data_IF_960065698953
#
_entry.id   IF_960065698953
#
_cell.length_a   1.000
_cell.length_b   1.000
_cell.length_c   1.000
_cell.angle_alpha   90.00
_cell.angle_beta   90.00
_cell.angle_gamma   90.00
#
_symmetry.space_group_name_H-M   'P 1'
#
loop_
_entity.id
_entity.type
_entity.pdbx_description
1 polymer ?
#
# COMPACT_ATOMS: atom_id res chain seq x y z
N UNK A 1 68.49 4.44 -24.82
CA UNK A 1 67.69 5.24 -23.67
C UNK A 1 66.29 5.68 -24.22
N UNK A 2 65.33 5.03 -24.54
CA UNK A 2 64.33 5.40 -25.20
C UNK A 2 63.10 4.39 -24.72
N UNK A 3 63.36 3.16 -24.42
CA UNK A 3 62.43 2.11 -24.25
C UNK A 3 61.85 1.99 -22.89
N UNK A 4 62.64 2.70 -21.62
CA UNK A 4 62.74 2.26 -20.41
C UNK A 4 61.97 3.06 -19.58
N UNK A 5 61.43 4.36 -20.56
CA UNK A 5 60.23 5.52 -19.45
C UNK A 5 59.08 5.06 -19.76
N UNK A 6 58.45 4.07 -21.38
CA UNK A 6 57.19 4.19 -21.37
C UNK A 6 56.47 2.87 -20.78
N UNK A 7 57.34 1.92 -19.82
CA UNK A 7 56.76 1.01 -19.20
C UNK A 7 56.39 1.53 -17.88
N UNK A 8 56.80 2.49 -17.22
CA UNK A 8 57.22 3.15 -15.96
C UNK A 8 55.63 4.06 -16.49
N UNK A 9 55.19 4.80 -17.16
CA UNK A 9 54.32 5.68 -17.13
C UNK A 9 53.01 4.60 -17.41
N UNK A 10 52.70 3.58 -17.86
CA UNK A 10 51.86 2.28 -18.67
C UNK A 10 50.88 2.47 -16.72
N UNK A 11 51.87 1.82 -16.36
CA UNK A 11 51.64 1.12 -14.63
C UNK A 11 50.79 2.27 -13.84
N UNK A 12 51.55 3.41 -13.80
CA UNK A 12 50.77 4.41 -13.05
C UNK A 12 49.19 5.32 -13.63
N UNK A 13 49.25 5.07 -15.24
CA UNK A 13 47.35 5.01 -15.81
C UNK A 13 46.79 3.68 -15.23
N UNK A 14 47.12 2.85 -14.80
CA UNK A 14 46.23 1.83 -14.82
C UNK A 14 45.56 1.61 -13.14
N UNK A 15 46.03 2.54 -12.14
CA UNK A 15 46.21 2.45 -11.25
C UNK A 15 44.81 3.37 -10.91
N UNK A 16 44.56 4.15 -11.43
CA UNK A 16 43.24 5.33 -11.21
C UNK A 16 41.80 4.86 -11.84
N UNK A 17 41.61 4.12 -12.22
CA UNK A 17 40.42 3.39 -13.24
C UNK A 17 39.81 2.44 -12.26
N UNK A 18 39.72 2.41 -10.63
CA UNK A 18 39.21 1.34 -10.16
C UNK A 18 38.56 1.71 -8.31
N UNK A 19 38.05 3.15 -8.62
CA UNK A 19 36.78 3.46 -7.75
C UNK A 19 35.60 4.32 -8.45
N UNK A 20 34.93 3.48 -9.25
CA UNK A 20 33.39 4.04 -9.42
C UNK A 20 32.83 2.23 -8.90
N UNK A 21 33.34 1.81 -7.65
CA UNK A 21 31.61 1.32 -7.09
C UNK A 21 31.03 2.53 -7.16
N UNK A 22 29.90 2.30 -8.13
CA UNK A 22 28.47 2.87 -8.11
C UNK A 22 27.58 1.97 -6.47
N UNK A 23 28.03 2.25 -5.39
CA UNK A 23 26.84 1.73 -4.53
C UNK A 23 25.61 2.14 -4.62
N UNK A 24 24.61 1.94 -5.52
CA UNK A 24 23.44 2.06 -5.66
C UNK A 24 22.68 1.26 -4.03
N UNK A 25 23.42 1.89 -2.82
CA UNK A 25 22.39 1.82 -2.08
C UNK A 25 21.10 1.86 -2.44
N UNK A 26 19.94 1.11 -2.58
CA UNK A 26 18.77 1.14 -2.76
C UNK A 26 18.66 0.09 -2.01
N UNK A 27 18.95 0.49 -0.65
CA UNK A 27 18.52 -0.55 0.79
C UNK A 27 18.02 0.84 1.36
N UNK A 28 16.79 1.63 1.33
CA UNK A 28 16.19 2.10 2.42
C UNK A 28 15.53 0.91 3.44
N UNK A 29 15.61 1.57 4.19
CA UNK A 29 14.83 0.53 5.21
C UNK A 29 13.40 0.93 5.44
N UNK A 30 12.84 1.28 4.38
CA UNK A 30 11.16 1.81 4.73
C UNK A 30 10.14 1.74 4.01
N UNK A 31 9.22 1.45 3.46
CA UNK A 31 8.46 1.30 2.72
C UNK A 31 8.54 1.59 1.42
N UNK A 32 8.37 1.43 0.39
CA UNK A 32 8.51 1.76 -1.02
C UNK A 32 7.73 3.32 -1.12
N UNK A 33 8.35 4.54 -1.88
CA UNK A 33 7.37 5.99 -1.90
C UNK A 33 6.61 5.32 -3.03
N UNK A 34 5.40 6.07 -2.67
CA UNK A 34 3.98 6.00 -3.56
C UNK A 34 3.80 7.10 -4.23
N UNK A 35 4.25 7.61 -5.66
CA UNK A 35 3.59 8.90 -5.75
C UNK A 35 2.62 9.57 -5.59
N UNK A 36 2.77 10.66 -5.26
CA UNK A 36 1.17 11.48 -4.77
C UNK A 36 0.92 11.05 -3.13
N UNK A 37 1.61 10.26 -2.60
CA UNK A 37 1.21 9.70 -1.64
C UNK A 37 1.41 9.41 -0.52
N UNK A 38 1.30 10.31 0.53
CA UNK A 38 2.45 10.26 1.91
C UNK A 38 1.81 9.32 2.63
N UNK A 39 2.75 7.85 2.71
CA UNK A 39 2.38 6.80 3.54
C UNK A 39 1.72 5.76 2.78
N UNK A 40 1.10 4.94 2.83
CA UNK A 40 0.28 5.08 4.26
C UNK A 40 0.75 4.31 5.15
N UNK A 41 -0.15 4.43 6.60
CA UNK A 41 0.70 4.81 8.07
C UNK A 41 -0.73 3.96 8.52
N UNK A 42 -0.10 2.55 9.22
CA UNK A 42 -0.69 1.55 9.30
C UNK A 42 -0.47 1.51 11.30
N UNK A 43 -1.89 1.93 11.80
CA UNK A 43 -1.65 2.09 13.12
C UNK A 43 -2.83 1.22 14.23
N UNK A 44 -2.68 0.49 15.15
CA UNK A 44 -3.31 -0.60 15.81
C UNK A 44 -3.99 0.31 17.48
N UNK A 45 -5.28 0.75 17.07
CA UNK A 45 -5.52 1.21 18.25
C UNK A 45 -6.57 0.09 18.55
N UNK A 46 -6.53 0.22 20.12
CA UNK A 46 -7.23 -1.11 20.89
C UNK A 46 -7.81 -1.56 20.24
N UNK A 47 -8.94 -2.20 19.68
CA UNK A 47 -9.68 -3.11 18.19
C UNK A 47 -9.70 -2.71 17.41
N UNK A 48 -9.45 -1.91 16.80
CA UNK A 48 -9.43 -1.55 15.25
C UNK A 48 -7.58 -0.88 14.95
N UNK A 49 -7.59 -1.58 13.61
CA UNK A 49 -6.63 -1.51 12.78
C UNK A 49 -7.24 0.03 11.23
N UNK A 50 -6.32 0.43 11.84
CA UNK A 50 -5.78 2.45 11.37
C UNK A 50 -4.90 2.12 10.04
N UNK A 51 -5.70 2.72 8.92
CA UNK A 51 -4.57 2.78 7.81
C UNK A 51 -5.15 4.15 7.29
N UNK A 52 -4.01 5.33 7.39
CA UNK A 52 -4.28 6.89 7.17
C UNK A 52 -3.46 7.02 5.82
N UNK A 53 -3.60 7.78 5.28
CA UNK A 53 -2.52 8.44 3.70
C UNK A 53 -2.94 9.78 3.66
N UNK A 54 -1.99 10.38 3.56
CA UNK A 54 -2.12 12.04 2.90
C UNK A 54 -2.40 11.65 1.32
N UNK A 55 -3.53 12.00 0.36
CA UNK A 55 -3.33 12.02 -1.16
C UNK A 55 -3.01 13.62 -1.58
N UNK A 56 -1.75 13.51 -1.69
CA UNK A 56 -1.37 15.42 -2.36
C UNK A 56 -1.96 15.71 -3.44
N UNK A 57 -2.36 14.70 -4.29
CA UNK A 57 -3.21 15.46 -5.48
C UNK A 57 -4.69 15.30 -5.81
N UNK A 58 -5.54 15.20 -4.57
CA UNK A 58 -6.43 15.29 -4.20
C UNK A 58 -7.32 16.37 -3.38
N UNK A 59 -7.73 17.21 -3.44
CA UNK A 59 -8.04 18.23 -2.95
C UNK A 59 -10.07 18.26 -2.62
N UNK A 60 -10.18 17.51 -1.31
CA UNK A 60 -11.70 18.05 -1.01
C UNK A 60 -11.98 19.14 0.35
N UNK A 61 -12.90 19.61 -0.49
CA UNK A 61 -13.09 21.08 0.56
C UNK A 61 -14.08 20.72 1.84
N UNK A 62 -14.85 19.62 1.71
CA UNK A 62 -15.49 18.82 2.50
C UNK A 62 -15.73 17.39 3.09
N UNK A 63 -15.23 17.25 4.40
CA UNK A 63 -15.07 15.81 5.06
C UNK A 63 -16.36 14.87 5.09
N UNK A 64 -16.13 13.72 4.80
CA UNK A 64 -17.12 12.77 5.27
C UNK A 64 -16.65 11.25 5.18
N UNK A 65 -18.00 10.48 6.22
CA UNK A 65 -17.42 9.11 6.90
C UNK A 65 -18.33 8.39 5.79
N UNK A 66 -17.94 7.18 5.10
CA UNK A 66 -18.68 6.24 4.85
C UNK A 66 -18.41 5.04 5.36
N UNK A 67 -19.77 4.32 5.80
CA UNK A 67 -20.09 3.18 6.67
C UNK A 67 -19.74 1.90 6.12
N UNK A 68 -18.79 0.87 6.01
CA UNK A 68 -18.78 -0.08 5.23
C UNK A 68 -19.55 -0.67 5.18
N UNK A 69 -20.29 -1.07 4.32
CA UNK A 69 -21.93 -1.92 4.30
C UNK A 69 -21.42 -3.65 4.84
N UNK A 70 -22.13 -4.19 5.76
CA UNK A 70 -22.08 -5.17 6.26
C UNK A 70 -20.92 -5.36 7.45
N UNK A 71 -20.43 -4.20 7.94
CA UNK A 71 -19.50 -4.58 8.96
C UNK A 71 -19.67 -2.78 9.79
N UNK A 72 -20.40 -3.22 10.71
CA UNK A 72 -20.72 -1.82 11.88
C UNK A 72 -20.34 -1.10 12.39
N UNK A 73 -18.94 -1.25 12.29
CA UNK A 73 -17.68 -0.60 13.04
C UNK A 73 -16.88 -0.01 12.69
N UNK A 74 -16.89 -0.82 10.92
CA UNK A 74 -15.67 -0.43 9.83
C UNK A 74 -16.18 0.75 9.47
N UNK A 75 -15.26 1.94 9.09
CA UNK A 75 -15.98 3.07 8.28
C UNK A 75 -14.30 3.79 7.73
N UNK A 76 -14.88 4.68 6.51
CA UNK A 76 -13.50 5.14 5.98
C UNK A 76 -13.90 6.63 5.97
N UNK A 77 -13.34 7.68 6.56
CA UNK A 77 -12.91 8.86 6.49
C UNK A 77 -12.11 9.40 5.51
N UNK A 78 -12.99 10.60 4.93
CA UNK A 78 -12.41 11.67 3.76
C UNK A 78 -12.08 12.91 4.13
N UNK A 79 -11.03 13.45 4.79
CA UNK A 79 -11.30 14.72 5.05
C UNK A 79 -10.10 15.78 4.29
N UNK A 80 -10.15 17.00 4.39
CA UNK A 80 -9.13 18.19 3.79
C UNK A 80 -8.13 17.92 4.56
N UNK A 81 -6.94 18.09 4.28
CA UNK A 81 -5.43 17.88 4.81
C UNK A 81 -5.43 19.37 5.73
N UNK A 82 -5.64 19.50 7.01
CA UNK A 82 -5.61 20.76 7.50
C UNK A 82 -3.81 21.01 8.08
N UNK A 83 -3.21 20.31 7.67
CA UNK A 83 -1.92 20.59 8.14
C UNK A 83 -0.82 20.89 6.68
N UNK A 84 -1.11 20.63 5.56
CA UNK A 84 -0.88 21.09 4.09
C UNK A 84 -1.75 20.63 2.66
N UNK A 85 -1.19 20.66 2.02
CA UNK A 85 -1.73 20.03 0.89
C UNK A 85 -2.74 19.09 0.40
N UNK A 86 -3.65 18.76 -0.31
CA UNK A 86 -4.24 17.42 -0.27
C UNK A 86 -5.11 17.02 0.57
N UNK A 87 -5.76 15.79 0.72
CA UNK A 87 -6.55 15.43 1.80
C UNK A 87 -6.21 13.94 2.30
N UNK A 88 -6.73 13.61 2.98
CA UNK A 88 -6.31 12.78 4.26
C UNK A 88 -7.52 11.72 3.81
N UNK A 89 -7.20 9.89 3.61
CA UNK A 89 -8.02 9.36 3.46
C UNK A 89 -7.60 8.26 4.54
N UNK A 90 -7.99 7.84 5.65
CA UNK A 90 -8.28 6.70 6.27
C UNK A 90 -9.40 6.27 6.60
N UNK A 91 -9.02 4.61 6.39
CA UNK A 91 -9.77 3.40 7.02
C UNK A 91 -9.69 2.80 8.45
N UNK A 92 -10.66 2.60 9.05
CA UNK A 92 -10.42 2.12 10.23
C UNK A 92 -11.53 1.26 9.96
N UNK A 93 -10.69 -0.14 10.96
CA UNK A 93 -11.43 -1.36 10.66
C UNK A 93 -11.67 -2.06 12.11
N UNK A 94 -12.29 -2.42 12.32
CA UNK A 94 -12.85 -3.37 13.15
C UNK A 94 -12.37 -4.26 13.58
N UNK A 95 -11.88 -4.84 14.02
CA UNK A 95 -11.34 -6.56 14.77
C UNK A 95 -11.92 -7.46 14.45
N UNK A 96 -13.38 -7.16 15.43
CA UNK A 96 -14.90 -7.86 15.10
C UNK A 96 -15.38 -7.99 14.07
N UNK A 97 -15.63 -6.92 13.43
CA UNK A 97 -15.90 -7.21 11.60
C UNK A 97 -15.15 -7.87 10.80
N UNK A 98 -13.98 -8.28 11.31
CA UNK A 98 -12.89 -9.23 10.41
C UNK A 98 -13.23 -10.86 10.80
N UNK A 99 -13.75 -10.70 12.18
CA UNK A 99 -14.03 -12.14 12.88
C UNK A 99 -15.47 -12.49 12.40
N UNK A 100 -16.49 -11.11 12.43
CA UNK A 100 -18.24 -12.02 12.82
C UNK A 100 -18.06 -13.34 11.11
N UNK A 101 -18.79 -13.98 11.69
CA UNK A 101 -19.19 -15.05 10.94
C UNK A 101 -19.88 -14.69 10.28
N UNK A 102 -20.83 -13.64 10.20
CA UNK A 102 -22.07 -12.89 8.97
C UNK A 102 -21.47 -12.38 8.02
N UNK A 103 -20.11 -11.87 7.95
CA UNK A 103 -19.12 -11.12 7.02
C UNK A 103 -19.33 -11.60 6.15
N UNK A 104 -19.34 -13.18 5.53
CA UNK A 104 -18.91 -13.78 4.44
C UNK A 104 -19.79 -13.24 3.59
N UNK A 105 -21.06 -12.25 3.27
CA UNK A 105 -22.04 -12.40 2.56
C UNK A 105 -21.76 -11.04 1.18
N UNK A 106 -20.12 -10.73 1.20
CA UNK A 106 -20.27 -9.80 0.01
C UNK A 106 -20.08 -10.60 -1.06
N UNK A 107 -20.19 -9.62 -2.64
CA UNK A 107 -19.55 -10.37 -3.59
C UNK A 107 -17.72 -10.18 -3.49
N UNK A 108 -17.48 -11.38 -4.30
CA UNK A 108 -16.28 -10.83 -4.64
C UNK A 108 -16.03 -10.55 -5.32
N UNK A 109 -14.89 -9.45 -5.40
CA UNK A 109 -14.12 -8.83 -6.53
C UNK A 109 -12.52 -8.80 -6.97
N UNK A 110 -12.66 -8.41 -8.29
CA UNK A 110 -10.99 -8.49 -8.33
C UNK A 110 -10.70 -7.27 -7.93
N UNK A 111 -9.67 -6.27 -8.48
CA UNK A 111 -8.99 -5.15 -8.43
C UNK A 111 -9.49 -4.48 -9.46
N UNK A 112 -10.10 -2.97 -9.66
CA UNK A 112 -10.27 -2.62 -10.77
C UNK A 112 -9.27 -2.97 -12.06
N UNK A 113 -10.18 -2.60 -13.43
CA UNK A 113 -9.92 -3.72 -14.28
C UNK A 113 -9.66 -4.79 -14.88
N UNK A 114 -10.61 -5.55 -13.59
CA UNK A 114 -10.77 -7.20 -13.96
C UNK A 114 -9.29 -8.12 -13.50
N UNK A 115 -8.46 -6.50 -12.22
CA UNK A 115 -6.67 -7.45 -12.40
C UNK A 115 -6.68 -8.72 -11.13
N UNK A 116 -6.44 -9.58 -11.23
CA UNK A 116 -6.60 -10.68 -9.70
C UNK A 116 -5.83 -9.82 -8.54
N UNK A 117 -6.29 -9.91 -7.50
CA UNK A 117 -5.34 -9.46 -5.90
C UNK A 117 -4.42 -10.40 -6.08
N UNK A 118 -3.46 -10.07 -5.88
CA UNK A 118 -1.90 -10.26 -5.79
C UNK A 118 -1.87 -11.01 -4.32
N UNK A 119 -1.81 -12.53 -4.24
CA UNK A 119 -1.35 -13.28 -3.27
C UNK A 119 -2.44 -13.85 -2.56
N UNK A 120 -3.63 -13.99 -3.61
CA UNK A 120 -5.03 -14.28 -3.36
C UNK A 120 -5.30 -15.39 -4.28
N UNK A 121 -5.15 -16.52 -4.03
CA UNK A 121 -5.48 -18.17 -5.45
C UNK A 121 -6.54 -17.77 -5.88
N UNK A 122 -8.05 -17.34 -5.68
CA UNK A 122 -8.90 -17.12 -6.40
C UNK A 122 -8.68 -15.48 -6.56
N UNK A 123 -7.64 -15.39 -6.87
CA UNK A 123 -7.79 -13.83 -7.42
C UNK A 123 -8.77 -12.83 -7.26
N UNK A 124 -9.81 -13.06 -6.39
CA UNK A 124 -10.72 -12.24 -6.00
C UNK A 124 -10.96 -12.13 -4.39
N UNK A 125 -11.38 -11.15 -3.76
CA UNK A 125 -11.80 -11.31 -2.21
C UNK A 125 -13.34 -10.35 -2.42
N UNK A 126 -14.36 -10.84 -1.24
CA UNK A 126 -15.09 -9.78 -0.75
C UNK A 126 -14.86 -8.14 -0.39
N UNK A 127 -15.79 -7.71 -1.19
CA UNK A 127 -15.59 -6.42 -1.30
C UNK A 127 -16.48 -5.23 -1.23
N UNK A 128 -15.61 -4.00 -0.87
CA UNK A 128 -17.13 -2.85 -0.69
C UNK A 128 -16.21 -2.21 -1.83
N UNK A 129 -16.83 -1.70 -2.68
CA UNK A 129 -16.09 0.09 -3.49
C UNK A 129 -17.13 1.10 -2.94
N UNK A 130 -16.63 1.95 -3.23
CA UNK A 130 -16.80 3.07 -3.47
C UNK A 130 -16.00 4.19 -3.78
N UNK A 131 -17.01 4.98 -4.27
CA UNK A 131 -16.42 6.33 -5.32
C UNK A 131 -17.28 7.58 -4.60
N UNK A 132 -15.90 8.68 -3.99
CA UNK A 132 -16.30 9.68 -3.41
C UNK A 132 -15.91 11.36 -5.35
N UNK A 133 -16.68 11.85 -4.84
CA UNK A 133 -16.42 13.06 -6.19
C UNK A 133 -15.04 13.14 -6.62
N UNK A 134 -14.48 13.10 -5.92
CA UNK A 134 -12.60 13.37 -6.67
C UNK A 134 -11.86 11.98 -6.72
N UNK A 135 -12.38 10.91 -6.30
CA UNK A 135 -12.05 9.69 -6.29
C UNK A 135 -12.31 8.57 -6.41
N UNK A 136 -12.78 8.04 -7.84
CA UNK A 136 -13.53 6.61 -8.26
C UNK A 136 -12.98 5.78 -7.96
N UNK A 137 -13.78 4.69 -7.47
CA UNK A 137 -13.32 3.34 -7.78
C UNK A 137 -12.13 2.70 -6.32
N UNK A 138 -12.14 3.70 -5.28
CA UNK A 138 -11.35 3.56 -3.82
C UNK A 138 -12.27 2.21 -3.34
N UNK A 139 -11.83 1.01 -3.08
CA UNK A 139 -12.03 -0.36 -2.89
C UNK A 139 -11.35 -1.10 -2.09
N UNK A 140 -12.70 -1.42 -1.00
CA UNK A 140 -11.66 -1.61 0.39
C UNK A 140 -12.19 -3.54 0.41
N UNK A 141 -11.07 -4.20 0.89
CA UNK A 141 -11.42 -5.89 0.65
C UNK A 141 -10.90 -6.11 1.88
N UNK A 142 -12.05 -7.30 2.34
CA UNK A 142 -11.72 -8.27 3.29
C UNK A 142 -11.51 -9.48 2.85
N UNK A 143 -10.53 -10.11 3.36
CA UNK A 143 -10.72 -11.98 3.22
C UNK A 143 -10.55 -12.44 4.81
N UNK A 144 -10.72 -13.73 5.00
CA UNK A 144 -10.25 -14.21 6.23
C UNK A 144 -8.45 -14.27 6.76
N UNK A 145 -7.84 -13.69 5.92
CA UNK A 145 -6.73 -13.65 6.35
C UNK A 145 -5.84 -12.61 6.10
N UNK A 146 -6.36 -11.28 4.65
CA UNK A 146 -6.00 -10.61 4.33
C UNK A 146 -6.98 -9.40 3.68
N UNK A 147 -6.32 -8.09 4.73
CA UNK A 147 -6.96 -7.10 4.06
C UNK A 147 -6.79 -6.58 3.48
N UNK A 148 -7.33 -5.65 2.14
CA UNK A 148 -6.79 -4.59 1.33
C UNK A 148 -7.02 -3.85 1.23
N UNK A 149 -6.74 -3.05 0.87
CA UNK A 149 -6.97 -1.01 0.34
C UNK A 149 -6.59 -0.93 -1.06
N UNK A 150 -7.37 -0.58 -1.98
CA UNK A 150 -7.34 -0.06 -3.74
C UNK A 150 -7.27 1.28 -3.24
N UNK A 151 -6.87 2.62 -3.86
CA UNK A 151 -6.74 3.65 -4.21
C UNK A 151 -6.03 3.93 -5.22
N UNK A 152 -7.34 4.64 -6.05
CA UNK A 152 -6.55 5.47 -7.56
C UNK A 152 -5.98 6.38 -7.03
N UNK A 153 -4.81 6.32 -8.24
CA UNK A 153 -3.78 6.97 -8.71
C UNK A 153 -3.62 8.00 -9.88
N UNK A 154 -4.89 8.63 -10.32
CA UNK A 154 -5.35 9.16 -11.59
C UNK A 154 -4.45 9.89 -12.33
N UNK A 155 -3.42 10.56 -11.69
CA UNK A 155 -2.24 11.29 -12.32
C UNK A 155 -0.70 10.66 -12.37
N UNK A 156 -0.96 9.32 -12.56
CA UNK A 156 0.00 7.87 -12.32
C UNK A 156 0.14 7.46 -13.70
N UNK A 157 0.77 7.86 -14.62
CA UNK A 157 0.95 7.52 -16.28
C UNK A 157 1.71 6.32 -16.81
N UNK A 158 2.23 5.60 -15.64
CA UNK A 158 3.10 4.31 -16.04
C UNK A 158 1.94 3.36 -16.86
N UNK A 159 1.97 2.49 -18.23
CA UNK A 159 1.22 1.92 -18.78
C UNK A 159 1.73 0.15 -18.80
N UNK A 160 0.74 -0.40 -18.47
CA UNK A 160 0.79 -2.12 -18.14
C UNK A 160 2.06 -2.47 -16.91
N UNK A 161 2.48 -1.78 -16.36
CA UNK A 161 3.53 -1.76 -15.14
C UNK A 161 2.48 -2.19 -14.37
N UNK A 162 3.15 -3.51 -13.78
CA UNK A 162 2.89 -4.23 -12.19
C UNK A 162 4.09 -4.03 -11.58
N UNK A 163 3.94 -3.57 -10.10
CA UNK A 163 5.10 -3.77 -9.41
C UNK A 163 4.72 -4.11 -7.68
N UNK A 164 5.30 -4.90 -6.80
CA UNK A 164 4.61 -5.33 -5.79
C UNK A 164 6.16 -5.41 -4.47
N UNK A 165 5.90 -4.32 -3.67
CA UNK A 165 6.80 -4.99 -2.58
C UNK A 165 6.53 -5.31 -1.07
N UNK A 166 7.56 -5.98 -0.15
CA UNK A 166 6.73 -6.16 1.31
C UNK A 166 6.06 -4.84 1.85
N UNK A 167 5.42 -4.46 2.49
CA UNK A 167 4.70 -3.28 3.66
C UNK A 167 5.43 -3.47 5.18
N UNK A 168 6.39 -2.69 5.47
CA UNK A 168 6.26 -3.25 7.12
C UNK A 168 6.46 -1.78 7.68
N UNK A 169 6.05 -2.38 9.37
CA UNK A 169 6.12 -1.46 10.36
C UNK A 169 7.19 -1.77 10.73
N UNK A 170 8.45 -0.91 11.11
CA UNK A 170 9.47 -0.65 11.65
C UNK A 170 10.62 -1.88 11.37
N UNK A 171 10.96 -2.68 11.94
CA UNK A 171 11.47 -3.99 11.22
C UNK A 171 10.65 -5.28 10.42
N UNK A 172 8.92 -4.85 11.23
CA UNK A 172 8.14 -6.35 10.42
C UNK A 172 7.57 -6.17 9.44
N UNK A 173 7.71 -7.27 8.53
CA UNK A 173 6.77 -7.19 7.62
C UNK A 173 5.16 -7.50 7.61
N UNK A 174 4.32 -6.61 7.16
CA UNK A 174 3.27 -6.43 7.74
C UNK A 174 2.24 -6.97 7.03
N UNK A 175 2.72 -7.27 5.65
CA UNK A 175 1.76 -6.94 4.28
C UNK A 175 2.53 -6.89 3.13
N UNK A 176 1.91 -6.58 1.71
CA UNK A 176 2.60 -5.96 0.46
C UNK A 176 1.59 -5.00 -0.16
N UNK A 177 2.55 -4.04 -0.53
CA UNK A 177 2.01 -2.75 -1.40
C UNK A 177 2.35 -3.56 -2.85
N UNK A 178 1.42 -2.99 -3.87
CA UNK A 178 1.32 -3.50 -5.26
C UNK A 178 1.29 -2.02 -5.73
N UNK A 179 2.05 -1.61 -6.81
CA UNK A 179 1.36 -0.51 -7.49
C UNK A 179 1.23 -0.83 -8.83
N UNK A 180 0.11 -0.47 -9.69
CA UNK A 180 -0.28 -0.69 -11.09
C UNK A 180 -0.55 0.31 -11.62
N UNK A 181 0.35 0.50 -12.91
CA UNK A 181 -0.29 1.65 -14.16
C UNK A 181 -1.49 1.63 -14.65
N UNK A 182 -1.91 1.98 -15.79
CA UNK A 182 -2.93 2.06 -16.44
C UNK A 182 -2.76 0.76 -17.07
N UNK A 183 -4.16 0.54 -17.57
CA UNK A 183 -4.62 -0.82 -18.20
C UNK A 183 -4.81 -0.37 -19.63
N UNK A 184 -5.07 -1.09 -20.16
CA UNK A 184 -5.34 -1.24 -22.26
C UNK A 184 -6.27 -0.19 -21.88
N UNK A 185 -7.14 0.46 -21.37
CA UNK A 185 -8.56 1.60 -21.73
C UNK A 185 -7.35 3.11 -21.19
N UNK A 186 -6.39 2.98 -20.69
CA UNK A 186 -5.88 3.96 -20.04
C UNK A 186 -6.18 4.36 -18.62
N UNK A 187 -7.04 3.21 -17.99
CA UNK A 187 -7.72 3.64 -17.02
C UNK A 187 -6.59 2.74 -15.69
N UNK A 188 -7.76 3.11 -14.35
CA UNK A 188 -7.65 2.29 -13.39
C UNK A 188 -5.81 2.01 -13.05
N UNK A 189 -4.91 3.08 -12.99
CA UNK A 189 -3.83 3.53 -12.45
C UNK A 189 -4.41 3.35 -10.46
N UNK A 190 -3.23 3.04 -9.95
CA UNK A 190 -3.28 3.03 -8.73
C UNK A 190 -2.61 1.95 -7.65
N UNK A 191 -2.43 2.55 -6.47
CA UNK A 191 -2.11 1.47 -5.72
C UNK A 191 -2.67 0.08 -4.90
N UNK A 192 -2.35 -0.92 -4.46
CA UNK A 192 -3.04 -1.90 -3.46
C UNK A 192 -1.96 -2.21 -2.14
N UNK A 193 -2.73 -2.24 -1.05
CA UNK A 193 -2.34 -2.36 0.20
C UNK A 193 -2.65 -3.25 1.12
N UNK A 194 -2.16 -4.73 0.73
CA UNK A 194 -2.48 -5.89 1.33
C UNK A 194 -1.71 -6.32 2.71
N UNK A 195 -2.75 -6.04 3.69
CA UNK A 195 -1.89 -6.69 5.19
C UNK A 195 -2.60 -7.78 5.03
N UNK A 196 -1.57 -8.75 5.79
CA UNK A 196 -1.85 -9.91 7.10
C UNK A 196 -2.18 -9.37 8.29
N UNK A 197 -3.83 -10.43 8.37
CA UNK A 197 -3.91 -10.61 9.66
C UNK A 197 -3.40 -11.53 10.31
N UNK A 198 -1.68 -11.44 10.65
CA UNK A 198 -1.14 -12.21 11.21
C UNK A 198 -1.43 -12.72 12.53
N UNK A 199 -0.97 -13.84 12.90
CA UNK A 199 -1.50 -14.77 14.00
C UNK A 199 -1.25 -13.89 15.51
N UNK A 200 -0.28 -13.34 15.01
CA UNK A 200 -0.25 -11.78 16.72
C UNK A 200 -1.15 -10.99 16.86
N UNK A 201 -1.59 -10.75 16.02
CA UNK A 201 -2.93 -10.18 16.00
C UNK A 201 -4.11 -11.08 16.42
N UNK A 202 -4.19 -12.13 15.89
CA UNK A 202 -5.24 -13.07 17.07
C UNK A 202 -4.90 -13.29 18.43
N UNK A 203 -3.67 -13.38 18.52
CA UNK A 203 -2.80 -13.96 19.78
C UNK A 203 -2.84 -13.09 20.69
N UNK A 204 -2.97 -11.42 20.53
CA UNK A 204 -3.02 -10.22 21.04
C UNK A 204 -4.95 -10.31 21.51
N UNK A 205 -5.62 -10.39 20.93
CA UNK A 205 -7.10 -10.01 20.53
C UNK A 205 -7.44 -11.52 21.56
N UNK A 206 -7.40 -12.61 21.12
CA UNK A 206 -7.29 -13.77 22.76
C UNK A 206 -6.97 -13.40 24.00
N UNK A 207 -5.62 -12.86 24.04
CA UNK A 207 -5.45 -12.02 25.26
C UNK A 207 -6.05 -11.39 25.81
N UNK A 208 -6.91 -10.11 25.15
CA UNK A 208 -7.62 -9.52 26.08
C UNK A 208 -9.47 -9.83 26.20
N UNK A 209 -9.64 -11.29 25.16
CA UNK A 209 -10.88 -11.67 24.98
C UNK A 209 -10.82 -12.68 26.74
N UNK A 210 -9.82 -13.66 26.69
CA UNK A 210 -9.99 -14.17 28.38
C UNK A 210 -10.09 -13.29 29.13
N UNK A 211 -9.89 -12.12 29.16
CA UNK A 211 -9.50 -11.21 30.51
C UNK A 211 -11.46 -10.79 30.78
N UNK A 212 -11.88 -10.79 29.76
CA UNK A 212 -12.88 -10.90 30.39
C UNK A 212 -14.40 -12.06 30.39
#
# INVERSE_FOLDING_TARGET
MLATKLKKLSIVLLSVLSLTTFTTSCGGEGNVSIPGVQGPNLNILEDNLIVSMVLENVEIQVGGTYKVPKYKSSYIMFNPNLEGPGSVLSFTVSLDDLFDADVKQLDPKTLPGGRMIPGVAAGALPAVAFSVEKLKNVAFYVGPKIFGIWVPLPKFELYGFGWTSQYKVGSRRVGNVSLFGKDENGENAGFFLALSVSAAAERRLQKQADKY
#
